data_IF_460662307424
#
_entry.id   IF_460662307424
#
_cell.length_a   1.000
_cell.length_b   1.000
_cell.length_c   1.000
_cell.angle_alpha   90.00
_cell.angle_beta   90.00
_cell.angle_gamma   90.00
#
_symmetry.space_group_name_H-M   'P 1'
#
loop_
_entity.id
_entity.type
_entity.pdbx_description
1 polymer ?
#
# COMPACT_ATOMS: atom_id res chain seq x y z
N UNK A 1 27.50 -27.49 18.50
CA UNK A 1 26.15 -27.12 18.44
C UNK A 1 25.19 -25.93 18.21
N UNK A 2 24.92 -26.12 16.55
CA UNK A 2 24.34 -25.04 15.56
C UNK A 2 23.05 -25.64 15.14
N UNK A 3 21.66 -25.29 15.99
CA UNK A 3 20.04 -25.53 15.69
C UNK A 3 19.37 -23.95 16.06
N UNK A 4 19.48 -23.27 15.34
CA UNK A 4 18.60 -21.99 16.02
C UNK A 4 18.40 -20.84 14.98
N UNK A 5 17.79 -21.29 13.51
CA UNK A 5 17.67 -20.45 13.04
C UNK A 5 16.53 -20.66 11.95
N UNK A 6 15.79 -21.79 12.04
CA UNK A 6 14.67 -22.53 11.11
C UNK A 6 13.17 -21.90 11.95
N UNK A 7 12.69 -21.69 13.02
CA UNK A 7 11.51 -21.32 13.90
C UNK A 7 11.49 -19.95 13.42
N UNK A 8 12.01 -18.88 13.02
CA UNK A 8 11.26 -17.38 12.91
C UNK A 8 11.10 -17.63 11.64
N UNK A 9 11.01 -18.32 10.85
CA UNK A 9 10.65 -18.25 9.68
C UNK A 9 9.09 -18.72 9.38
N UNK A 10 8.51 -19.54 10.63
CA UNK A 10 7.12 -20.28 10.42
C UNK A 10 6.14 -18.73 10.54
N UNK A 11 6.55 -17.94 11.82
CA UNK A 11 5.57 -16.91 12.22
C UNK A 11 5.31 -15.77 10.58
N UNK A 12 6.34 -15.56 10.05
CA UNK A 12 6.01 -14.43 8.88
C UNK A 12 5.12 -15.22 8.03
N UNK A 13 5.08 -16.55 7.39
CA UNK A 13 4.50 -17.49 6.34
C UNK A 13 2.99 -17.39 7.10
N UNK A 14 2.80 -17.80 8.47
CA UNK A 14 1.28 -17.65 9.35
C UNK A 14 0.66 -16.38 9.23
N UNK A 15 0.95 -14.98 9.00
CA UNK A 15 0.45 -13.69 8.52
C UNK A 15 0.62 -13.23 7.35
N UNK A 16 1.02 -14.15 6.30
CA UNK A 16 0.80 -14.58 4.64
C UNK A 16 -0.72 -15.43 4.22
N UNK A 17 -1.13 -16.56 5.10
CA UNK A 17 -1.92 -16.97 4.64
C UNK A 17 -3.56 -16.42 5.53
N UNK A 18 -3.56 -15.31 6.27
CA UNK A 18 -4.61 -14.86 6.51
C UNK A 18 -5.42 -14.31 5.67
N UNK A 19 -4.62 -13.88 4.96
CA UNK A 19 -5.04 -12.43 3.83
C UNK A 19 -5.69 -13.50 2.34
N UNK A 20 -6.22 -14.80 2.26
CA UNK A 20 -6.67 -15.45 0.77
C UNK A 20 -7.20 -16.03 1.19
N UNK A 21 -8.56 -15.97 1.96
CA UNK A 21 -9.83 -17.10 1.40
C UNK A 21 -10.59 -16.40 1.44
N UNK A 22 -11.32 -16.26 0.10
CA UNK A 22 -12.63 -16.49 -0.39
C UNK A 22 -12.68 -17.29 -1.44
N UNK A 23 -13.42 -18.74 -1.65
CA UNK A 23 -13.41 -19.90 -2.19
C UNK A 23 -14.66 -19.46 -3.45
N UNK A 24 -13.89 -19.77 -4.64
CA UNK A 24 -14.86 -20.13 -5.80
C UNK A 24 -14.67 -21.39 -6.55
N UNK A 25 -15.79 -21.89 -6.42
CA UNK A 25 -16.27 -22.91 -7.12
C UNK A 25 -16.31 -23.44 -8.72
N UNK A 26 -15.86 -24.67 -9.25
CA UNK A 26 -16.29 -24.75 -10.53
C UNK A 26 -16.34 -24.26 -11.75
N UNK A 27 -15.92 -25.27 -12.68
CA UNK A 27 -16.05 -25.99 -13.65
C UNK A 27 -15.96 -25.17 -14.94
N UNK A 28 -16.25 -25.49 -16.68
CA UNK A 28 -15.77 -26.55 -17.27
C UNK A 28 -14.88 -26.51 -18.56
N UNK A 29 -14.23 -27.45 -18.95
CA UNK A 29 -13.85 -27.63 -20.00
C UNK A 29 -14.28 -27.31 -21.11
N UNK A 30 -13.74 -26.69 -22.32
CA UNK A 30 -13.48 -27.24 -24.07
C UNK A 30 -12.38 -27.02 -24.85
N UNK A 31 -11.98 -28.27 -25.51
CA UNK A 31 -11.52 -28.31 -26.91
C UNK A 31 -10.39 -27.28 -27.78
N UNK A 32 -9.80 -27.36 -28.54
CA UNK A 32 -8.82 -27.19 -29.51
C UNK A 32 -9.43 -27.11 -30.80
N UNK A 33 -9.01 -25.81 -31.45
CA UNK A 33 -9.05 -26.00 -32.94
C UNK A 33 -7.57 -25.50 -33.30
N UNK A 34 -7.17 -26.25 -34.65
CA UNK A 34 -6.09 -25.89 -35.38
C UNK A 34 -6.27 -24.61 -35.82
N UNK A 35 -5.18 -23.55 -36.16
CA UNK A 35 -5.15 -22.65 -37.02
C UNK A 35 -3.48 -22.66 -37.53
N UNK A 36 -3.58 -22.96 -38.39
CA UNK A 36 -2.46 -22.87 -39.17
C UNK A 36 -2.06 -21.60 -40.05
N UNK A 37 -0.69 -20.84 -39.99
CA UNK A 37 -1.02 -19.21 -40.68
C UNK A 37 0.43 -19.28 -40.54
N UNK A 38 1.29 -19.69 -41.17
CA UNK A 38 2.73 -18.99 -42.00
C UNK A 38 3.10 -18.11 -40.84
N UNK A 39 3.93 -17.94 -40.18
CA UNK A 39 5.33 -16.48 -39.83
C UNK A 39 6.30 -16.98 -41.05
N UNK A 40 6.44 -15.70 -41.20
CA UNK A 40 7.73 -14.74 -41.69
C UNK A 40 8.50 -14.64 -41.21
N UNK A 41 10.09 -15.77 -40.85
CA UNK A 41 11.17 -15.56 -39.97
C UNK A 41 11.52 -14.47 -39.99
N UNK A 42 11.46 -13.36 -39.13
CA UNK A 42 12.24 -12.11 -38.77
C UNK A 42 12.93 -12.89 -37.59
N UNK A 43 14.60 -13.01 -37.96
CA UNK A 43 15.85 -13.15 -36.92
C UNK A 43 15.60 -11.78 -35.64
N UNK A 44 15.02 -12.21 -34.81
CA UNK A 44 15.21 -11.80 -33.52
C UNK A 44 17.23 -11.43 -33.34
N UNK A 45 17.83 -10.76 -33.56
CA UNK A 45 19.04 -11.21 -32.66
C UNK A 45 19.33 -11.38 -31.11
N UNK A 46 19.39 -12.04 -30.72
CA UNK A 46 19.52 -12.29 -29.13
C UNK A 46 20.71 -12.08 -28.82
N UNK A 47 20.67 -10.50 -28.35
CA UNK A 47 21.43 -9.63 -28.31
C UNK A 47 21.02 -9.78 -26.23
N UNK A 48 22.01 -10.76 -25.41
CA UNK A 48 22.50 -10.62 -24.07
C UNK A 48 21.52 -10.81 -23.06
N UNK A 49 20.81 -11.80 -22.79
CA UNK A 49 20.75 -12.32 -21.20
C UNK A 49 21.90 -12.12 -20.43
N UNK A 50 22.43 -10.97 -20.13
CA UNK A 50 23.45 -11.27 -18.75
C UNK A 50 22.80 -12.14 -17.93
N UNK A 51 24.02 -12.37 -17.41
CA UNK A 51 23.56 -13.59 -16.12
C UNK A 51 22.85 -13.26 -14.84
N UNK A 52 21.94 -13.79 -15.18
CA UNK A 52 20.78 -13.82 -13.69
C UNK A 52 21.66 -15.01 -12.50
N UNK A 53 21.91 -14.40 -12.05
CA UNK A 53 22.15 -15.19 -10.51
C UNK A 53 21.18 -15.54 -9.73
N UNK A 54 20.56 -16.35 -9.67
CA UNK A 54 19.29 -16.54 -8.37
C UNK A 54 19.86 -17.02 -7.15
N UNK A 55 21.48 -16.37 -6.70
CA UNK A 55 21.71 -16.40 -5.81
C UNK A 55 22.09 -15.34 -5.01
N UNK A 56 21.65 -14.44 -6.11
CA UNK A 56 22.18 -12.75 -6.13
C UNK A 56 21.26 -12.02 -5.16
N UNK A 57 21.33 -11.95 -3.60
CA UNK A 57 20.54 -11.54 -3.19
C UNK A 57 20.22 -9.51 -3.30
N UNK A 58 19.48 -9.68 -4.01
CA UNK A 58 18.83 -8.35 -4.47
C UNK A 58 18.65 -7.09 -3.20
N UNK A 59 19.86 -6.73 -2.65
CA UNK A 59 20.37 -5.58 -1.98
C UNK A 59 19.21 -4.42 -2.14
N UNK A 60 18.00 -4.54 -2.57
CA UNK A 60 17.05 -2.95 -1.93
C UNK A 60 17.64 -1.84 -1.38
N UNK A 61 17.94 -0.89 -2.34
CA UNK A 61 18.64 0.08 -1.25
C UNK A 61 17.95 0.64 0.18
N UNK A 62 18.38 0.57 1.35
CA UNK A 62 17.87 1.19 2.96
C UNK A 62 16.55 1.92 2.36
N UNK A 63 16.99 3.29 1.14
CA UNK A 63 16.50 4.02 1.39
C UNK A 63 15.22 4.66 0.64
N UNK A 64 14.57 2.98 0.41
CA UNK A 64 13.36 2.74 -0.64
C UNK A 64 11.96 2.65 0.53
N UNK A 65 12.67 2.15 1.58
CA UNK A 65 11.53 1.78 2.77
C UNK A 65 11.19 2.67 3.79
N UNK A 66 12.14 3.92 3.77
CA UNK A 66 11.80 5.03 4.79
C UNK A 66 10.89 5.75 5.08
N UNK A 67 10.08 5.50 6.03
CA UNK A 67 8.72 6.58 6.20
C UNK A 67 9.00 7.14 7.38
N UNK A 68 10.16 7.20 8.37
CA UNK A 68 10.90 7.71 8.97
C UNK A 68 10.44 9.87 8.79
N UNK A 69 11.00 9.98 8.00
CA UNK A 69 10.50 11.42 7.51
C UNK A 69 9.39 11.77 7.39
N UNK A 70 8.24 11.06 6.81
CA UNK A 70 6.78 10.95 6.99
C UNK A 70 6.58 11.42 8.70
N UNK A 71 6.31 10.42 9.18
CA UNK A 71 6.57 10.03 10.95
C UNK A 71 6.82 11.45 11.52
N UNK A 72 8.40 12.15 11.32
CA UNK A 72 8.78 13.15 12.23
C UNK A 72 8.28 14.66 11.47
N UNK A 73 7.45 14.95 10.32
CA UNK A 73 7.05 15.78 10.02
C UNK A 73 5.92 16.29 9.36
N UNK A 74 4.67 14.88 9.74
CA UNK A 74 3.50 15.19 8.94
C UNK A 74 2.49 15.98 10.04
N UNK A 75 2.89 15.79 11.37
CA UNK A 75 1.86 16.40 12.12
C UNK A 75 2.06 18.21 11.56
N UNK A 76 2.80 18.68 11.77
CA UNK A 76 3.29 20.22 11.14
C UNK A 76 2.76 20.42 9.93
N UNK A 77 3.02 19.71 9.10
CA UNK A 77 3.11 20.27 7.38
C UNK A 77 1.60 19.96 6.68
N UNK A 78 1.21 21.11 6.57
CA UNK A 78 -0.37 21.24 5.99
C UNK A 78 0.44 20.89 4.16
N UNK A 79 -0.84 20.82 3.33
CA UNK A 79 -0.51 20.26 1.73
C UNK A 79 -1.65 20.90 0.91
N UNK A 80 -1.22 21.81 0.10
CA UNK A 80 -1.78 22.41 -0.70
C UNK A 80 -1.95 21.33 -1.89
N UNK A 81 -3.73 21.18 -1.95
CA UNK A 81 -4.17 20.30 -3.42
C UNK A 81 -4.43 21.38 -4.49
N UNK A 82 -3.54 21.01 -5.62
CA UNK A 82 -4.13 21.49 -6.84
C UNK A 82 -5.29 21.21 -7.03
N UNK A 83 -6.24 21.89 -7.40
CA UNK A 83 -7.71 22.12 -8.49
C UNK A 83 -8.38 21.55 -9.48
N UNK A 84 -7.36 21.44 -10.38
CA UNK A 84 -7.54 21.43 -11.97
C UNK A 84 -8.93 21.96 -12.13
N UNK A 85 -9.45 21.70 -13.63
CA UNK A 85 -11.12 21.12 -13.65
C UNK A 85 -11.47 20.52 -12.89
N UNK A 86 -11.71 19.81 -12.71
CA UNK A 86 -12.04 18.44 -11.90
C UNK A 86 -12.86 18.85 -10.23
N UNK A 87 -13.63 17.94 -10.11
CA UNK A 87 -13.97 17.60 -9.12
C UNK A 87 -12.57 16.77 -7.70
N UNK A 88 -12.34 17.53 -6.79
CA UNK A 88 -11.23 16.64 -5.86
C UNK A 88 -11.68 15.16 -5.62
N UNK A 89 -11.32 14.05 -5.44
CA UNK A 89 -10.91 12.83 -5.22
C UNK A 89 -10.01 12.16 -4.99
N UNK A 90 -9.68 10.89 -4.80
CA UNK A 90 -8.58 10.15 -4.19
C UNK A 90 -7.40 10.67 -5.16
N UNK A 91 -7.61 11.04 -6.58
CA UNK A 91 -6.57 11.40 -7.57
C UNK A 91 -5.82 12.24 -7.20
N UNK A 92 -6.72 13.54 -6.64
CA UNK A 92 -5.80 14.96 -6.66
C UNK A 92 -5.14 15.03 -5.50
N UNK A 93 -6.00 14.05 -4.33
CA UNK A 93 -5.25 14.43 -2.39
C UNK A 93 -4.26 13.29 -2.22
N UNK A 94 -4.04 12.31 -3.24
CA UNK A 94 -2.96 11.05 -3.02
C UNK A 94 -1.84 11.77 -3.78
N UNK A 95 -2.10 11.96 -5.16
CA UNK A 95 -1.02 13.17 -6.08
C UNK A 95 -0.58 14.57 -5.04
N UNK A 96 -1.28 15.16 -4.35
CA UNK A 96 -0.76 15.84 -3.46
C UNK A 96 0.30 15.60 -2.22
N UNK A 97 -0.40 14.27 -1.61
CA UNK A 97 -0.11 13.81 -0.60
C UNK A 97 1.80 13.14 -1.39
N UNK A 98 1.61 12.44 -2.43
CA UNK A 98 3.23 11.66 -2.54
C UNK A 98 3.74 12.74 -3.13
N UNK A 99 3.76 13.98 -3.69
CA UNK A 99 4.23 15.49 -4.27
C UNK A 99 5.10 15.44 -2.85
N UNK A 100 4.41 15.46 -1.77
CA UNK A 100 4.99 16.13 -0.44
C UNK A 100 5.58 15.33 0.09
N UNK A 101 5.91 13.96 0.18
CA UNK A 101 6.39 12.53 0.36
C UNK A 101 7.40 12.02 -0.61
N UNK A 102 7.53 12.69 -1.57
CA UNK A 102 8.48 11.82 -2.72
C UNK A 102 9.57 10.81 -2.48
N UNK A 103 9.99 10.90 -1.45
CA UNK A 103 11.55 9.74 -0.67
C UNK A 103 10.54 8.35 -0.38
N UNK A 104 9.23 8.05 -0.27
CA UNK A 104 8.59 7.24 -0.36
C UNK A 104 9.15 6.17 -1.90
N UNK A 105 9.13 4.99 -1.74
CA UNK A 105 8.95 4.57 -3.03
C UNK A 105 7.93 3.90 -3.51
N UNK A 106 7.23 3.75 -2.89
CA UNK A 106 5.32 3.77 -3.46
C UNK A 106 4.97 4.95 -3.37
N UNK A 107 5.00 6.03 -2.94
CA UNK A 107 4.50 7.45 -3.35
C UNK A 107 4.98 7.79 -4.72
N UNK A 108 6.24 7.48 -5.06
CA UNK A 108 7.34 7.93 -6.01
C UNK A 108 6.57 7.31 -7.30
N UNK A 109 5.70 6.07 -6.95
CA UNK A 109 5.22 4.96 -8.08
C UNK A 109 3.66 5.79 -8.21
N UNK A 110 3.01 5.79 -7.12
CA UNK A 110 1.65 6.80 -7.23
C UNK A 110 1.65 8.23 -7.89
N UNK A 111 2.71 8.85 -8.05
CA UNK A 111 3.05 9.91 -8.25
C UNK A 111 2.84 10.07 -9.89
N UNK A 112 4.06 9.14 -10.16
CA UNK A 112 4.35 8.72 -11.65
C UNK A 112 3.47 8.40 -12.82
N UNK A 113 2.55 7.04 -12.23
CA UNK A 113 1.03 6.87 -12.51
C UNK A 113 -0.09 7.79 -12.55
N UNK A 114 -0.15 8.73 -11.68
CA UNK A 114 -1.06 9.57 -11.48
C UNK A 114 -0.83 10.76 -11.99
N UNK A 115 0.82 11.01 -12.98
CA UNK A 115 0.89 11.93 -13.83
C UNK A 115 1.50 11.46 -15.37
N UNK A 116 1.07 10.05 -15.47
CA UNK A 116 1.19 9.43 -16.63
C UNK A 116 -0.80 9.25 -17.52
N UNK A 117 -0.38 9.17 -18.69
CA UNK A 117 -1.64 9.31 -19.46
C UNK A 117 -2.26 8.04 -19.10
N UNK A 118 -2.24 6.79 -18.82
CA UNK A 118 -2.70 6.03 -17.98
C UNK A 118 -4.06 6.27 -16.71
N UNK A 119 -3.10 7.28 -16.03
CA UNK A 119 -4.35 7.90 -14.55
C UNK A 119 -5.95 8.30 -15.49
N UNK A 120 -5.64 8.16 -16.25
CA UNK A 120 -7.17 9.01 -17.07
C UNK A 120 -8.44 7.59 -17.00
N UNK A 121 -7.93 6.20 -17.11
CA UNK A 121 -9.25 5.18 -16.90
C UNK A 121 -9.74 5.06 -15.99
N UNK A 122 -11.28 5.19 -15.80
CA UNK A 122 -12.37 4.88 -14.72
C UNK A 122 -11.98 3.89 -13.74
N UNK A 123 -11.77 2.93 -13.82
CA UNK A 123 -10.48 2.12 -12.86
C UNK A 123 -9.33 1.54 -13.86
N UNK A 124 -7.80 1.53 -13.32
CA UNK A 124 -6.84 0.92 -13.59
C UNK A 124 -7.11 -0.71 -12.41
N UNK A 125 -6.97 -1.30 -12.86
CA UNK A 125 -7.69 -2.55 -11.69
C UNK A 125 -6.29 -2.84 -11.84
N UNK A 126 -4.85 -3.22 -12.37
CA UNK A 126 -3.57 -3.12 -12.40
C UNK A 126 -3.02 -2.67 -13.35
N UNK A 127 -1.85 -1.73 -12.98
CA UNK A 127 -0.66 -1.05 -14.20
C UNK A 127 0.60 -1.55 -12.94
N UNK A 128 1.12 -2.40 -13.58
CA UNK A 128 2.75 -2.77 -13.54
C UNK A 128 3.52 -1.85 -14.13
N UNK A 129 4.06 -0.95 -12.97
CA UNK A 129 4.78 0.48 -13.30
C UNK A 129 5.99 -0.13 -13.24
N UNK A 130 7.29 0.40 -14.12
CA UNK A 130 8.53 -0.17 -13.35
C UNK A 130 9.26 1.39 -13.76
N UNK A 131 9.87 1.72 -12.59
CA UNK A 131 10.77 2.71 -11.97
C UNK A 131 12.30 2.66 -13.24
N UNK A 132 12.83 3.95 -13.40
CA UNK A 132 14.05 3.90 -14.18
C UNK A 132 14.71 2.55 -13.17
N UNK A 133 15.18 1.88 -12.42
CA UNK A 133 15.88 0.71 -11.68
C UNK A 133 15.04 -0.61 -12.14
N UNK A 134 13.81 -0.41 -12.51
CA UNK A 134 13.49 -1.49 -13.08
C UNK A 134 12.78 -2.16 -11.94
N UNK A 135 12.57 -1.69 -10.76
CA UNK A 135 11.56 -1.66 -9.94
C UNK A 135 10.33 -2.01 -9.95
N UNK A 136 9.63 -3.36 -9.97
CA UNK A 136 7.92 -3.22 -10.99
C UNK A 136 7.30 -3.39 -9.13
N UNK A 137 6.17 -2.63 -9.92
CA UNK A 137 5.31 -1.85 -8.68
C UNK A 137 3.82 -2.24 -9.36
N UNK A 138 3.05 -2.98 -8.26
CA UNK A 138 1.50 -3.35 -8.59
C UNK A 138 0.72 -1.73 -7.90
N UNK A 139 -0.38 -1.67 -9.20
CA UNK A 139 -0.46 -0.58 -8.60
C UNK A 139 -2.29 -0.13 -8.82
N UNK A 140 -2.62 -0.09 -8.03
CA UNK A 140 -4.81 -0.07 -8.11
C UNK A 140 -5.34 1.25 -7.62
N UNK A 141 -6.44 1.68 -8.63
CA UNK A 141 -7.12 2.97 -8.33
C UNK A 141 -8.00 2.85 -9.03
N UNK A 142 -9.41 2.96 -7.94
CA UNK A 142 -10.62 2.78 -8.44
C UNK A 142 -10.78 4.29 -7.44
N UNK A 143 -11.26 5.03 -8.68
CA UNK A 143 -11.86 6.82 -8.42
C UNK A 143 -13.38 6.79 -7.78
N UNK A 144 -14.04 5.73 -8.19
CA UNK A 144 -15.67 5.12 -7.50
C UNK A 144 -15.62 5.17 -6.11
N UNK A 145 -14.87 3.93 -5.95
CA UNK A 145 -14.77 3.94 -4.26
C UNK A 145 -13.26 4.65 -3.27
N UNK A 146 -13.07 5.93 -4.28
CA UNK A 146 -12.11 6.34 -3.28
C UNK A 146 -10.71 6.17 -2.86
N UNK A 147 -9.95 4.93 -3.58
CA UNK A 147 -9.16 4.39 -2.85
C UNK A 147 -8.13 4.32 -4.35
N UNK A 148 -6.67 4.33 -3.58
CA UNK A 148 -5.25 4.06 -4.68
C UNK A 148 -4.48 3.26 -3.65
N UNK A 149 -3.83 2.28 -4.30
CA UNK A 149 -3.11 1.64 -3.85
C UNK A 149 -1.45 1.28 -4.28
N UNK A 150 -0.76 1.04 -3.95
CA UNK A 150 0.91 0.90 -4.58
C UNK A 150 1.53 -0.05 -3.76
N UNK A 151 2.07 -1.25 -4.31
CA UNK A 151 2.98 -2.10 -3.53
C UNK A 151 4.14 -2.57 -4.40
N UNK A 152 5.40 -2.52 -4.18
CA UNK A 152 6.53 -3.16 -4.86
C UNK A 152 6.22 -4.65 -5.07
N UNK A 153 6.75 -5.68 -6.39
CA UNK A 153 6.49 -6.52 -6.66
C UNK A 153 7.67 -7.28 -6.23
N UNK A 154 8.20 -7.24 -5.03
CA UNK A 154 8.91 -7.94 -4.13
C UNK A 154 8.78 -9.09 -3.27
N UNK A 155 9.09 -9.79 -2.23
CA UNK A 155 8.47 -10.99 -1.38
C UNK A 155 7.90 -10.72 -0.79
N UNK A 156 8.63 -9.21 -0.07
CA UNK A 156 7.89 -8.05 1.39
C UNK A 156 7.88 -6.82 0.92
N UNK A 157 7.35 -6.59 -0.67
CA UNK A 157 7.63 -4.97 -0.83
C UNK A 157 7.03 -4.38 -0.10
N UNK A 158 7.03 -2.78 0.22
CA UNK A 158 6.62 -1.64 0.68
C UNK A 158 5.27 -1.46 0.31
N UNK A 159 4.65 -0.86 0.98
CA UNK A 159 2.85 -0.39 0.68
C UNK A 159 2.38 1.48 0.82
N UNK A 160 2.11 1.36 -0.02
CA UNK A 160 1.16 2.74 0.11
C UNK A 160 -0.20 2.70 0.09
N UNK A 161 -1.04 2.55 0.91
CA UNK A 161 -2.64 2.40 0.53
C UNK A 161 -3.30 4.21 1.20
N UNK A 162 -3.98 4.68 0.11
CA UNK A 162 -5.00 5.66 1.03
C UNK A 162 -6.44 5.70 -0.11
N UNK A 163 -7.33 5.93 0.98
CA UNK A 163 -8.33 6.77 0.75
C UNK A 163 -9.16 7.88 1.31
N UNK A 164 -10.39 8.18 1.24
CA UNK A 164 -10.86 9.08 1.86
C UNK A 164 -12.73 9.19 2.44
N UNK A 165 -12.40 9.99 3.14
CA UNK A 165 -13.99 9.92 4.06
C UNK A 165 -14.79 11.32 3.47
N UNK A 166 -15.98 11.52 3.21
CA UNK A 166 -16.67 12.13 3.00
C UNK A 166 -17.01 12.96 4.36
N UNK A 167 -16.87 14.10 4.69
CA UNK A 167 -17.58 14.78 6.17
C UNK A 167 -18.91 15.24 5.90
N UNK A 168 -19.52 15.53 6.79
CA UNK A 168 -20.96 16.15 6.75
C UNK A 168 -20.67 18.34 6.74
N UNK A 169 -19.84 18.27 6.86
CA UNK A 169 -19.24 20.17 6.55
C UNK A 169 -18.77 20.50 5.82
N UNK A 170 -18.75 19.70 4.74
CA UNK A 170 -18.09 19.09 3.41
C UNK A 170 -16.86 19.14 3.18
N UNK A 171 -15.89 19.09 3.58
CA UNK A 171 -14.31 18.66 3.84
C UNK A 171 -14.67 17.04 3.39
N UNK A 172 -13.26 16.47 3.12
CA UNK A 172 -12.97 15.13 3.27
C UNK A 172 -11.73 14.89 4.00
N UNK A 173 -11.69 13.89 4.83
CA UNK A 173 -10.87 13.18 5.48
C UNK A 173 -10.16 12.25 4.54
N UNK A 174 -9.16 12.60 4.41
CA UNK A 174 -8.15 11.53 4.10
C UNK A 174 -7.12 11.12 4.70
N UNK A 175 -6.39 9.82 4.28
CA UNK A 175 -5.61 9.10 4.99
C UNK A 175 -4.90 8.15 4.11
N UNK A 176 -3.91 7.98 4.61
CA UNK A 176 -2.54 7.21 4.16
C UNK A 176 -1.88 6.59 5.03
N UNK A 177 -1.84 4.68 4.55
CA UNK A 177 -1.00 4.42 5.08
C UNK A 177 0.24 3.91 4.52
N UNK A 178 1.03 3.67 4.96
CA UNK A 178 2.34 2.96 4.66
C UNK A 178 2.99 2.17 5.41
N UNK A 179 3.80 0.81 4.91
CA UNK A 179 3.99 -0.22 4.99
C UNK A 179 5.88 -0.14 4.75
N UNK A 180 6.67 0.23 5.92
CA UNK A 180 8.10 -0.19 5.40
C UNK A 180 8.40 -1.62 5.23
N UNK A 181 9.43 -2.38 4.79
CA UNK A 181 9.66 -3.41 4.92
C UNK A 181 11.50 -3.53 5.40
N UNK A 182 11.95 -4.09 6.01
CA UNK A 182 13.46 -4.26 6.75
C UNK A 182 13.73 -5.45 5.59
N UNK A 183 15.16 -5.43 5.23
CA UNK A 183 16.04 -6.40 4.15
C UNK A 183 16.13 -7.91 5.03
N UNK A 184 15.23 -8.26 5.33
CA UNK A 184 15.03 -10.05 6.43
C UNK A 184 13.42 -10.06 6.30
N UNK A 185 12.56 -9.27 5.30
CA UNK A 185 11.37 -9.93 5.24
C UNK A 185 10.20 -10.10 6.74
N UNK A 186 10.80 -9.26 7.53
CA UNK A 186 10.17 -8.55 8.92
C UNK A 186 9.61 -7.91 8.41
N UNK A 187 8.40 -7.83 9.00
CA UNK A 187 6.47 -6.74 8.88
C UNK A 187 7.70 -5.36 9.79
N UNK A 188 7.98 -4.70 8.38
CA UNK A 188 8.64 -3.20 8.78
C UNK A 188 7.78 -2.65 9.79
N UNK A 189 8.40 -1.12 9.53
CA UNK A 189 7.82 0.08 10.41
C UNK A 189 6.39 0.35 9.75
N UNK A 190 4.71 -0.11 10.22
CA UNK A 190 3.71 0.78 9.88
C UNK A 190 3.10 1.88 10.46
N UNK A 191 2.66 2.81 9.41
CA UNK A 191 2.39 4.24 9.64
C UNK A 191 1.02 5.11 8.71
N UNK A 192 -0.07 5.03 9.28
CA UNK A 192 -1.04 6.04 8.89
C UNK A 192 -1.28 7.32 9.43
N UNK A 193 -1.63 8.29 8.38
CA UNK A 193 -1.60 9.72 8.65
C UNK A 193 -3.03 10.19 8.07
N UNK A 194 -3.49 11.09 8.91
CA UNK A 194 -5.07 11.74 8.26
C UNK A 194 -4.77 13.11 7.89
N UNK A 195 -5.51 13.72 7.04
CA UNK A 195 -6.01 14.81 6.80
C UNK A 195 -7.01 15.35 6.50
N UNK A 196 -7.11 16.65 7.02
CA UNK A 196 -8.37 17.32 6.37
C UNK A 196 -8.44 18.40 5.62
N UNK A 197 -9.58 17.52 4.40
CA UNK A 197 -9.28 18.72 3.63
C UNK A 197 -10.10 19.59 3.55
N UNK A 198 -10.18 20.85 3.18
CA UNK A 198 -10.78 21.89 3.39
C UNK A 198 -11.10 22.56 1.82
N UNK A 199 -12.07 21.82 0.97
CA UNK A 199 -12.52 22.68 -0.48
C UNK A 199 -12.52 24.17 -0.42
N UNK A 200 -12.44 25.10 0.84
CA UNK A 200 -12.24 26.44 0.69
C UNK A 200 -11.34 27.06 0.51
N UNK A 201 -10.35 26.36 1.32
CA UNK A 201 -9.01 26.80 0.87
C UNK A 201 -7.53 26.38 -0.13
N UNK A 202 -8.67 24.58 -0.12
CA UNK A 202 -7.69 23.79 -0.87
C UNK A 202 -6.41 22.85 -0.07
N UNK A 203 -6.69 22.95 0.96
CA UNK A 203 -5.17 22.35 2.16
C UNK A 203 -5.82 21.35 2.80
N UNK A 204 -5.01 20.51 2.36
CA UNK A 204 -5.01 19.34 3.82
C UNK A 204 -4.18 19.72 4.76
N UNK A 205 -5.12 19.78 6.01
CA UNK A 205 -4.53 19.92 7.39
C UNK A 205 -4.54 18.71 8.07
N UNK A 206 -3.44 18.68 8.76
CA UNK A 206 -2.85 17.21 9.34
C UNK A 206 -3.77 17.09 10.97
N UNK A 207 -4.43 15.89 11.16
CA UNK A 207 -5.38 15.27 12.00
C UNK A 207 -4.95 14.64 12.71
N UNK A 208 -4.18 14.76 13.87
CA UNK A 208 -3.01 13.77 14.68
C UNK A 208 -3.83 12.99 15.67
N UNK A 209 -5.56 13.27 15.84
CA UNK A 209 -6.03 12.89 17.16
C UNK A 209 -6.34 11.01 16.70
N UNK A 210 -6.54 10.97 15.14
CA UNK A 210 -7.06 9.58 14.48
C UNK A 210 -5.19 9.04 14.19
N UNK A 211 -4.48 8.85 14.30
CA UNK A 211 -3.54 8.36 14.10
C UNK A 211 -3.00 7.91 16.06
N UNK A 212 -2.91 9.24 16.55
CA UNK A 212 -2.67 8.10 17.83
C UNK A 212 -3.29 7.93 18.64
N UNK A 213 -4.99 7.68 18.30
CA UNK A 213 -5.98 6.95 18.89
C UNK A 213 -5.53 5.33 18.35
N UNK A 214 -5.51 5.22 17.69
CA UNK A 214 -4.20 3.91 16.86
C UNK A 214 -3.13 3.28 18.11
N UNK A 215 -2.30 4.44 18.04
CA UNK A 215 -0.65 4.40 18.16
C UNK A 215 -1.00 4.16 19.94
N UNK A 216 -2.18 4.82 20.40
CA UNK A 216 -2.27 4.43 22.04
C UNK A 216 -3.05 3.31 22.48
N UNK A 217 -3.89 2.54 21.50
CA UNK A 217 -4.20 1.27 21.51
C UNK A 217 -2.84 0.15 21.57
N UNK A 218 -2.14 0.97 20.37
CA UNK A 218 -1.23 -0.22 19.81
C UNK A 218 0.20 -0.26 21.19
N UNK A 219 0.33 0.71 21.72
CA UNK A 219 1.67 0.94 22.96
C UNK A 219 1.93 -0.45 23.48
N UNK A 220 1.12 -0.74 23.78
CA UNK A 220 1.57 -2.11 24.71
C UNK A 220 1.51 -3.46 23.78
N UNK A 221 1.54 -3.50 22.70
CA UNK A 221 1.62 -4.60 21.65
C UNK A 221 3.32 -4.19 20.91
N UNK A 222 3.49 -5.76 20.48
CA UNK A 222 5.22 -5.65 19.52
C UNK A 222 4.65 -4.96 18.43
N UNK A 223 3.48 -5.09 17.37
CA UNK A 223 3.39 -4.15 16.43
C UNK A 223 1.82 -4.12 16.05
N UNK A 224 1.05 -2.90 15.25
CA UNK A 224 -0.02 -3.11 14.58
C UNK A 224 -0.12 -3.03 13.24
N UNK A 225 -0.75 -3.96 12.67
CA UNK A 225 -1.44 -3.51 10.86
C UNK A 225 -2.56 -2.60 10.80
N UNK A 226 -2.61 -1.65 9.73
CA UNK A 226 -3.69 -0.81 9.72
C UNK A 226 -4.54 -1.31 7.84
N UNK A 227 -5.73 -1.60 7.91
CA UNK A 227 -6.41 -1.63 6.55
C UNK A 227 -6.97 -0.72 5.95
N UNK A 228 -6.41 0.39 5.49
CA UNK A 228 -7.87 1.01 5.01
C UNK A 228 -9.36 0.63 4.37
N UNK A 229 -10.11 1.10 3.96
CA UNK A 229 -11.39 0.79 3.32
C UNK A 229 -11.24 0.62 1.88
N UNK A 230 -11.07 -0.69 0.78
CA UNK A 230 -11.30 -0.20 -0.39
C UNK A 230 -12.96 -0.42 -1.04
N UNK A 231 -13.64 -0.86 0.34
CA UNK A 231 -15.42 -0.57 0.28
C UNK A 231 -15.37 -0.68 1.68
N UNK A 232 -16.43 0.71 1.59
CA UNK A 232 -17.06 0.54 2.68
C UNK A 232 -16.55 1.57 3.60
N UNK A 233 -16.81 2.06 4.94
CA UNK A 233 -16.16 3.51 5.76
C UNK A 233 -15.47 2.88 6.75
N UNK A 234 -15.21 1.50 7.24
CA UNK A 234 -14.76 0.89 8.60
C UNK A 234 -13.15 0.56 8.15
N UNK A 235 -12.43 0.94 9.58
CA UNK A 235 -10.88 0.69 9.69
C UNK A 235 -10.75 -0.26 10.37
N UNK A 236 -10.03 -1.33 9.93
CA UNK A 236 -9.38 -2.74 10.73
C UNK A 236 -7.99 -2.43 10.97
N UNK A 237 -7.79 -2.59 12.21
CA UNK A 237 -6.19 -2.46 13.03
C UNK A 237 -6.00 -3.88 13.83
N UNK A 238 -5.08 -4.71 13.32
CA UNK A 238 -4.63 -6.15 13.69
C UNK A 238 -3.40 -5.53 14.79
N UNK A 239 -4.07 -6.11 15.86
CA UNK A 239 -3.16 -5.58 17.21
C UNK A 239 -2.09 -7.40 17.20
N UNK A 240 -0.82 -6.97 17.19
CA UNK A 240 0.59 -8.29 17.64
C UNK A 240 0.93 -8.52 18.97
N UNK A 241 0.85 -9.27 19.37
CA UNK A 241 1.90 -9.71 20.73
C UNK A 241 2.62 -10.86 20.19
N UNK A 242 3.83 -10.98 20.70
CA UNK A 242 4.74 -12.23 20.25
C UNK A 242 4.83 -12.82 21.13
N UNK A 243 4.97 -13.60 21.45
CA UNK A 243 5.22 -14.76 22.47
C UNK A 243 6.66 -15.09 22.00
N UNK A 244 7.66 -15.16 22.10
CA UNK A 244 9.32 -15.32 22.16
C UNK A 244 9.63 -16.43 22.69
N UNK A 245 8.95 -17.06 23.78
CA UNK A 245 9.08 -18.44 24.62
C UNK A 245 8.56 -19.72 23.40
N UNK A 246 7.50 -19.28 23.36
CA UNK A 246 6.54 -20.35 22.52
C UNK A 246 6.27 -20.12 21.29
N UNK A 247 7.16 -18.99 20.52
CA UNK A 247 7.41 -18.49 18.90
C UNK A 247 6.13 -18.56 18.58
N UNK A 248 5.24 -18.26 19.08
CA UNK A 248 3.97 -17.93 18.45
C UNK A 248 3.85 -16.34 18.74
N UNK A 249 2.29 -15.75 17.61
CA UNK A 249 1.98 -15.13 17.64
C UNK A 249 0.38 -14.80 18.00
N UNK A 250 -0.37 -13.94 18.79
CA UNK A 250 -1.07 -13.66 19.01
C UNK A 250 -1.66 -12.55 18.28
N UNK A 251 -2.80 -12.11 17.43
CA UNK A 251 -3.80 -11.37 16.97
C UNK A 251 -5.10 -10.63 17.66
N UNK A 252 -5.12 -9.58 17.82
CA UNK A 252 -6.32 -9.01 18.41
C UNK A 252 -7.16 -7.81 17.06
N UNK A 253 -7.82 -8.33 16.49
CA UNK A 253 -8.53 -7.35 15.58
C UNK A 253 -9.61 -6.45 15.93
N UNK A 254 -9.21 -5.39 15.76
CA UNK A 254 -10.27 -4.40 16.45
C UNK A 254 -10.90 -3.37 15.16
N UNK A 255 -11.63 -2.69 15.27
CA UNK A 255 -12.51 -2.17 14.03
C UNK A 255 -13.02 -0.40 14.47
N UNK A 256 -11.74 0.48 13.98
CA UNK A 256 -12.46 1.53 14.01
C UNK A 256 -13.77 2.08 12.85
N UNK A 257 -15.11 2.48 13.32
CA UNK A 257 -15.89 3.00 12.50
C UNK A 257 -16.56 4.31 12.29
N UNK A 258 -16.67 4.32 11.15
CA UNK A 258 -16.97 6.14 10.42
C UNK A 258 -18.68 6.54 11.12
N UNK A 259 -18.40 7.55 11.86
CA UNK A 259 -19.42 8.38 12.22
C UNK A 259 -20.13 9.44 11.50
N UNK A 260 -19.30 9.96 10.23
CA UNK A 260 -19.46 11.14 9.39
C UNK A 260 -18.82 12.04 9.74
N UNK A 261 -17.91 11.69 10.74
CA UNK A 261 -16.96 13.30 10.71
C UNK A 261 -15.97 12.51 11.81
N UNK A 262 -15.67 11.28 11.95
CA UNK A 262 -14.36 11.06 12.65
C UNK A 262 -14.87 9.21 12.74
N UNK A 263 -13.93 9.07 13.96
CA UNK A 263 -13.69 7.02 14.34
C UNK A 263 -14.10 7.45 15.44
N UNK A 264 -14.61 6.02 15.70
CA UNK A 264 -14.85 5.45 17.37
C UNK A 264 -14.43 3.94 17.28
N UNK A 265 -13.81 3.39 18.12
CA UNK A 265 -13.42 2.21 18.67
C UNK A 265 -14.56 1.19 18.47
N UNK A 266 -15.09 0.04 18.07
CA UNK A 266 -16.38 -0.73 18.48
C UNK A 266 -15.91 -1.81 19.56
#
# INVERSE_FOLDING_TARGET
MKRNSLAILFAANLMLLACNNTPNNSTDSVESENIDNTEESVEMSQTQMEDFDPDEEFECPENLYNINPIKKEWEGKTIKVERGNSAIGIKQLALAFCKTYPKCATNKAIMDFLLSPDANKESCDITSVSDENSLQYHIECSTRNGHIYSMMMVETGPVTDACYWNRKNGHKLFAAHMEATHENGKCGEEFVVFYDYDPTTDIMTPEPAITNMIEERAKSKDSYSVSLPKEGTDIEVSLYTIDKENDSAKSEDLTLKWNGTSFDWK
#
